data_IF_528442405664
#
_entry.id   IF_528442405664
#
_cell.length_a   1.000
_cell.length_b   1.000
_cell.length_c   1.000
_cell.angle_alpha   90.00
_cell.angle_beta   90.00
_cell.angle_gamma   90.00
#
_symmetry.space_group_name_H-M   'P 1'
#
loop_
_entity.id
_entity.type
_entity.pdbx_description
1 polymer ?
#
# COMPACT_ATOMS: atom_id res chain seq x y z
N UNK A 1 -14.68 12.68 6.67
CA UNK A 1 -13.14 12.71 6.14
C UNK A 1 -12.36 12.27 4.75
N UNK A 2 -11.27 12.62 3.88
CA UNK A 2 -11.03 12.06 2.94
C UNK A 2 -9.77 11.16 3.25
N UNK A 3 -10.14 9.90 2.69
CA UNK A 3 -9.19 8.57 2.69
C UNK A 3 -8.61 8.76 1.31
N UNK A 4 -7.25 8.87 1.56
CA UNK A 4 -6.15 8.32 0.15
C UNK A 4 -5.58 7.01 0.34
N UNK A 5 -5.96 6.19 -0.42
CA UNK A 5 -5.14 4.72 -0.85
C UNK A 5 -4.34 4.97 -1.69
N UNK A 6 -2.94 4.60 -1.16
CA UNK A 6 -1.55 4.89 -1.84
C UNK A 6 -0.77 3.44 -1.75
N UNK A 7 -0.95 2.84 -3.08
CA UNK A 7 0.27 1.86 -3.16
C UNK A 7 1.19 1.97 -3.51
N UNK A 8 2.55 1.14 -2.97
CA UNK A 8 3.71 1.13 -3.11
C UNK A 8 4.32 -0.06 -3.17
N UNK A 9 4.83 -0.33 -4.62
CA UNK A 9 5.53 -1.62 -5.20
C UNK A 9 6.93 -1.29 -5.63
N UNK A 10 7.64 -2.35 -5.87
CA UNK A 10 8.93 -2.05 -6.32
C UNK A 10 8.94 -2.10 -7.79
N UNK A 11 9.86 -1.02 -8.26
CA UNK A 11 10.37 -0.90 -10.05
C UNK A 11 10.36 -2.12 -10.52
N UNK A 12 10.85 -3.16 -9.95
CA UNK A 12 11.83 -4.32 -10.38
C UNK A 12 10.81 -6.02 -9.40
N UNK A 13 9.30 -5.72 -9.47
CA UNK A 13 8.86 -6.56 -9.11
C UNK A 13 9.09 -8.18 -9.34
N UNK A 14 9.17 -8.89 -8.18
CA UNK A 14 9.67 -10.40 -8.09
C UNK A 14 8.36 -11.08 -7.97
N UNK A 15 7.95 -11.93 -8.49
CA UNK A 15 6.82 -12.79 -8.29
C UNK A 15 7.45 -13.41 -7.10
N UNK A 16 5.96 -13.80 -6.22
CA UNK A 16 5.88 -14.39 -5.14
C UNK A 16 6.00 -15.80 -5.21
N UNK A 17 7.12 -17.17 -5.35
CA UNK A 17 7.00 -18.33 -5.78
C UNK A 17 5.87 -18.83 -4.83
N UNK A 18 6.10 -18.53 -3.65
CA UNK A 18 4.85 -19.58 -2.51
C UNK A 18 3.49 -19.23 -2.93
N UNK A 19 3.05 -18.07 -3.29
CA UNK A 19 1.55 -17.84 -3.57
C UNK A 19 1.13 -18.81 -4.57
N UNK A 20 2.18 -18.71 -5.83
CA UNK A 20 1.73 -19.48 -7.16
C UNK A 20 2.09 -20.62 -6.67
N UNK A 21 2.76 -21.30 -6.34
CA UNK A 21 2.86 -22.68 -5.59
C UNK A 21 1.75 -22.99 -4.93
N UNK A 22 0.93 -21.96 -3.92
CA UNK A 22 0.07 -23.06 -3.50
C UNK A 22 -1.10 -22.67 -3.84
N UNK A 23 -1.46 -21.34 -4.67
CA UNK A 23 -2.84 -21.59 -5.63
C UNK A 23 -2.83 -22.65 -6.39
N UNK A 24 -1.41 -23.18 -7.35
CA UNK A 24 -1.24 -24.19 -7.67
C UNK A 24 -2.09 -25.65 -7.01
N UNK A 25 -1.36 -25.87 -5.40
CA UNK A 25 -1.69 -26.53 -4.93
C UNK A 25 -3.31 -26.73 -4.83
N UNK A 26 -3.66 -25.81 -4.49
CA UNK A 26 -5.79 -25.03 -4.66
C UNK A 26 -6.25 -25.45 -5.84
N UNK A 27 -5.59 -26.01 -6.97
CA UNK A 27 -5.74 -26.21 -8.35
C UNK A 27 -5.68 -24.91 -8.95
N UNK A 28 -5.51 -24.14 -8.61
CA UNK A 28 -6.02 -22.31 -9.49
C UNK A 28 -4.33 -22.63 -10.47
N UNK A 29 -4.33 -23.00 -11.63
CA UNK A 29 -2.93 -23.21 -12.43
C UNK A 29 -2.62 -22.57 -13.35
N UNK A 30 -3.99 -21.71 -12.97
CA UNK A 30 -4.06 -20.45 -14.33
C UNK A 30 -3.06 -19.45 -13.32
N UNK A 31 -2.83 -19.01 -12.29
CA UNK A 31 -1.85 -18.49 -11.44
C UNK A 31 -0.60 -18.75 -11.71
N UNK A 32 -0.14 -17.63 -12.63
CA UNK A 32 1.39 -17.55 -13.52
C UNK A 32 1.99 -16.90 -12.72
N UNK A 33 1.67 -15.63 -11.85
CA UNK A 33 2.74 -14.49 -10.96
C UNK A 33 1.85 -14.46 -9.93
N UNK A 34 1.92 -13.99 -9.08
CA UNK A 34 1.73 -12.94 -7.53
C UNK A 34 2.52 -11.80 -6.73
N UNK A 35 2.49 -10.68 -7.11
CA UNK A 35 3.33 -9.36 -7.26
C UNK A 35 2.85 -8.70 -5.30
N UNK A 36 3.76 -8.69 -4.90
CA UNK A 36 3.24 -8.08 -3.70
C UNK A 36 3.31 -6.47 -3.37
N UNK A 37 2.84 -5.57 -3.22
CA UNK A 37 2.77 -4.42 -2.99
C UNK A 37 2.44 -3.76 -1.65
N UNK A 38 3.12 -2.37 -0.96
CA UNK A 38 2.53 -1.93 0.36
C UNK A 38 1.45 -1.35 0.23
N UNK A 39 0.39 -1.46 1.17
CA UNK A 39 -1.11 -0.32 0.95
C UNK A 39 -0.73 0.64 2.06
N UNK A 40 -1.30 1.92 1.66
CA UNK A 40 -1.29 2.49 2.99
C UNK A 40 -2.71 3.49 2.84
N UNK A 41 -3.09 3.63 3.93
CA UNK A 41 -4.36 4.59 4.02
C UNK A 41 -4.22 6.12 4.67
N UNK A 42 -4.28 7.20 4.23
CA UNK A 42 -3.91 8.49 4.87
C UNK A 42 -5.33 8.77 4.74
N UNK A 43 -6.00 8.79 6.28
CA UNK A 43 -7.16 9.42 6.35
C UNK A 43 -6.80 10.44 7.41
N UNK A 44 -7.34 11.99 6.91
CA UNK A 44 -7.31 12.92 7.44
C UNK A 44 -7.64 14.27 6.47
N UNK A 45 -7.73 15.55 7.08
CA UNK A 45 -7.75 16.79 6.40
C UNK A 45 -6.19 16.88 5.27
N UNK A 46 -6.08 16.28 4.47
CA UNK A 46 -5.29 16.90 3.09
C UNK A 46 -5.90 17.16 1.64
N UNK A 47 -5.18 17.71 1.75
CA UNK A 47 -4.93 17.97 0.12
C UNK A 47 -4.65 16.84 -0.55
N UNK A 48 -4.96 16.48 -1.98
CA UNK A 48 -4.27 15.32 -2.87
C UNK A 48 -2.82 15.45 -2.78
N UNK A 49 -2.55 16.60 -3.21
CA UNK A 49 -1.06 17.20 -3.25
C UNK A 49 0.10 17.12 -1.77
N UNK A 50 -0.69 17.09 -1.03
CA UNK A 50 -0.38 16.61 0.51
C UNK A 50 0.20 15.58 0.59
N UNK A 51 -0.98 14.47 0.47
CA UNK A 51 -1.26 13.17 0.50
C UNK A 51 -0.26 12.35 -0.75
N UNK A 52 0.35 12.91 -2.05
CA UNK A 52 1.16 12.52 -2.89
C UNK A 52 2.65 12.89 -2.28
N UNK A 53 2.98 14.08 -1.70
CA UNK A 53 4.08 14.39 -1.13
C UNK A 53 4.18 13.72 0.17
N UNK A 54 3.28 13.18 1.17
CA UNK A 54 3.58 12.35 1.75
C UNK A 54 3.83 10.96 1.84
N UNK A 55 3.51 10.39 0.54
CA UNK A 55 3.80 9.42 -0.54
C UNK A 55 5.22 9.38 -0.92
N UNK A 56 5.46 10.73 -1.53
CA UNK A 56 7.08 10.30 -2.00
C UNK A 56 7.85 10.47 -0.80
N UNK A 57 8.01 11.49 -0.04
CA UNK A 57 8.90 11.77 0.87
C UNK A 57 8.93 10.66 1.68
N UNK A 58 7.96 9.79 2.30
CA UNK A 58 7.84 9.06 3.41
C UNK A 58 7.33 7.37 3.53
N UNK A 59 6.67 7.61 2.69
CA UNK A 59 6.35 5.99 2.02
C UNK A 59 7.27 5.33 0.49
N UNK A 60 8.08 6.15 0.36
CA UNK A 60 8.63 5.22 -1.03
C UNK A 60 10.15 5.62 -0.94
N UNK A 61 10.50 4.04 -1.04
CA UNK A 61 11.96 4.59 -1.64
C UNK A 61 12.00 5.10 -2.80
N UNK A 62 12.78 6.45 -3.83
CA UNK A 62 12.56 6.83 -4.88
C UNK A 62 13.63 5.98 -5.66
N UNK A 63 14.32 5.31 -4.92
CA UNK A 63 15.55 4.35 -6.12
C UNK A 63 14.99 3.10 -6.88
N UNK A 64 14.42 2.53 -4.96
CA UNK A 64 13.54 0.93 -5.87
C UNK A 64 12.23 1.33 -5.73
N UNK A 65 11.61 2.34 -4.94
CA UNK A 65 9.97 1.56 -5.08
C UNK A 65 9.50 2.86 -6.56
N UNK A 66 8.03 2.77 -6.55
CA UNK A 66 6.97 3.41 -7.40
C UNK A 66 5.57 3.44 -6.32
N UNK A 67 5.49 4.47 -5.97
CA UNK A 67 3.65 4.96 -5.78
C UNK A 67 2.74 4.99 -6.89
N UNK A 68 1.94 4.59 -6.62
CA UNK A 68 0.42 5.24 -7.30
C UNK A 68 -1.01 5.26 -5.97
N UNK A 69 -1.47 6.83 -6.36
CA UNK A 69 -2.46 6.87 -5.80
C UNK A 69 -3.87 6.34 -5.96
N UNK A 70 -4.81 5.88 -5.04
CA UNK A 70 -6.19 5.29 -5.98
C UNK A 70 -6.81 4.31 -5.83
N UNK A 71 -7.90 4.08 -6.25
CA UNK A 71 -7.95 2.28 -7.08
C UNK A 71 -7.95 2.30 -8.38
N UNK A 72 -6.66 1.61 -8.43
CA UNK A 72 -5.82 1.22 -10.00
C UNK A 72 -7.14 0.17 -10.88
N UNK A 73 -7.24 0.58 -11.74
CA UNK A 73 -8.07 -0.34 -12.74
C UNK A 73 -6.94 -1.71 -12.79
N UNK A 74 -7.37 -2.84 -13.07
CA UNK A 74 -6.75 -3.80 -13.34
C UNK A 74 -7.42 -4.57 -15.08
N UNK A 75 -5.55 -5.01 -15.75
CA UNK A 75 -6.12 -5.61 -16.65
C UNK A 75 -6.94 -6.90 -16.73
N UNK A 76 -7.50 -6.98 -18.06
CA UNK A 76 -7.99 -8.34 -17.75
C UNK A 76 -7.51 -9.65 -17.48
N UNK A 77 -7.72 -10.40 -16.66
CA UNK A 77 -7.03 -11.83 -16.33
C UNK A 77 -6.23 -11.27 -14.48
N UNK A 78 -6.30 -10.08 -14.68
CA UNK A 78 -5.23 -9.56 -13.05
C UNK A 78 -6.30 -9.75 -12.42
N UNK A 79 -5.94 -10.08 -10.81
CA UNK A 79 -6.83 -10.19 -9.75
C UNK A 79 -5.77 -9.13 -8.55
N UNK A 80 -6.49 -8.73 -7.70
CA UNK A 80 -6.12 -7.94 -6.60
C UNK A 80 -6.81 -8.23 -5.32
N UNK A 81 -5.91 -8.83 -4.70
CA UNK A 81 -6.33 -8.88 -3.07
C UNK A 81 -5.82 -8.09 -2.18
N UNK A 82 -6.68 -7.32 -1.45
CA UNK A 82 -6.04 -6.15 -0.66
C UNK A 82 -6.40 -6.86 1.11
N UNK A 83 -5.69 -6.83 2.25
CA UNK A 83 -5.01 -7.27 3.25
C UNK A 83 -4.98 -6.31 4.10
N UNK A 84 -6.18 -5.78 4.98
CA UNK A 84 -5.91 -4.84 5.95
C UNK A 84 -6.26 -5.70 7.49
N UNK A 85 -6.22 -4.51 8.11
CA UNK A 85 -6.18 -5.14 9.55
C UNK A 85 -7.64 -4.87 9.91
N UNK A 86 -8.15 -5.61 10.88
CA UNK A 86 -9.68 -5.69 11.61
C UNK A 86 -9.49 -4.19 12.41
N UNK A 87 -10.97 -3.57 12.31
CA UNK A 87 -10.86 -2.49 13.05
C UNK A 87 -10.30 -2.36 14.61
N UNK A 88 -9.48 -1.41 15.57
CA UNK A 88 -9.21 -1.31 16.93
C UNK A 88 -8.17 -2.12 16.95
N UNK A 89 -7.29 -2.42 15.84
CA UNK A 89 -5.80 -2.82 16.34
C UNK A 89 -4.75 -1.85 16.16
N UNK A 90 -4.27 -1.73 17.43
CA UNK A 90 -2.99 -0.16 17.23
C UNK A 90 -1.77 -0.42 16.32
N UNK A 91 -1.70 -0.06 15.35
CA UNK A 91 -0.51 0.17 14.33
C UNK A 91 0.40 1.15 14.77
N UNK A 92 2.16 0.64 15.27
CA UNK A 92 3.09 1.23 15.81
C UNK A 92 3.69 1.83 14.64
N UNK A 93 2.94 1.44 13.29
CA UNK A 93 3.84 2.48 11.96
C UNK A 93 2.73 3.57 11.81
N UNK A 94 1.43 3.64 12.04
CA UNK A 94 1.00 5.06 12.04
C UNK A 94 1.31 5.87 12.67
N UNK A 95 1.50 5.58 13.91
CA UNK A 95 1.92 6.45 14.71
C UNK A 95 3.44 7.09 14.56
N UNK A 96 4.43 6.09 13.81
CA UNK A 96 5.54 6.79 13.34
C UNK A 96 5.68 7.67 11.98
N UNK A 97 4.51 7.15 11.18
CA UNK A 97 4.35 7.62 10.11
C UNK A 97 3.47 9.63 10.59
N UNK A 98 2.93 9.48 11.62
CA UNK A 98 2.67 10.93 12.06
C UNK A 98 3.18 11.42 12.63
N UNK A 99 4.77 10.95 13.52
CA UNK A 99 5.61 12.35 13.58
C UNK A 99 6.46 12.57 12.07
N UNK A 100 6.49 11.86 11.54
CA UNK A 100 7.23 11.92 10.48
C UNK A 100 6.90 12.80 9.31
N UNK A 101 5.28 12.98 9.50
CA UNK A 101 4.56 14.29 8.80
C UNK A 101 5.04 15.13 9.18
N UNK A 102 4.50 15.01 10.67
CA UNK A 102 4.89 16.83 11.32
C UNK A 102 6.06 17.53 11.25
N UNK A 103 7.41 16.42 10.79
CA UNK A 103 8.47 17.18 10.97
C UNK A 103 8.77 17.76 9.27
N UNK A 104 8.06 16.94 8.58
CA UNK A 104 8.05 17.81 7.11
C UNK A 104 6.58 18.58 7.02
N UNK A 105 6.20 19.01 8.31
CA UNK A 105 5.24 20.23 8.00
C UNK A 105 3.81 19.62 8.09
N UNK A 106 4.11 18.84 7.98
CA UNK A 106 2.11 18.00 7.62
C UNK A 106 1.04 17.42 8.86
N UNK A 107 0.17 18.71 8.87
CA UNK A 107 -0.46 17.84 10.01
C UNK A 107 -1.76 16.75 10.02
N UNK A 108 -1.32 15.73 10.54
CA UNK A 108 -2.17 14.92 10.50
C UNK A 108 -2.92 14.39 12.08
N UNK A 109 -4.44 14.77 11.58
CA UNK A 109 -5.02 14.33 12.85
C UNK A 109 -5.65 13.21 13.51
N UNK A 110 -5.52 12.09 12.70
CA UNK A 110 -6.24 10.82 12.94
C UNK A 110 -4.91 9.22 12.46
N UNK A 111 -5.28 8.42 13.10
CA UNK A 111 -3.66 7.17 12.68
C UNK A 111 -4.01 7.04 11.42
N UNK A 112 -3.01 7.18 10.75
CA UNK A 112 -2.88 6.60 9.44
C UNK A 112 -2.64 5.01 9.27
N UNK A 113 -3.16 4.77 8.39
CA UNK A 113 -3.48 2.71 8.49
C UNK A 113 -2.12 2.40 7.63
N UNK A 114 -2.11 1.28 8.61
CA UNK A 114 -0.56 0.81 7.79
C UNK A 114 -0.12 0.21 6.58
N UNK A 115 1.15 -0.17 6.87
CA UNK A 115 1.39 -0.93 5.63
C UNK A 115 1.02 -2.47 5.67
N UNK A 116 0.03 -2.51 4.30
CA UNK A 116 -0.92 -3.65 4.43
C UNK A 116 -0.75 -4.26 3.05
N UNK A 117 -0.34 -5.45 2.73
CA UNK A 117 0.39 -6.14 2.22
C UNK A 117 -1.25 -6.70 0.82
N UNK A 118 -1.35 -5.87 -0.69
CA UNK A 118 -1.36 -6.01 -1.70
C UNK A 118 -1.14 -7.11 -2.88
N UNK A 119 -1.69 -8.34 -2.83
CA UNK A 119 -1.44 -9.21 -3.41
C UNK A 119 -1.88 -9.30 -5.25
N UNK A 120 -1.27 -8.91 -6.24
CA UNK A 120 -1.47 -8.73 -7.58
C UNK A 120 -1.39 -9.91 -8.70
#
# INVERSE_FOLDING_TARGET
>A
MPVYRIAVYSIHPVSDVRYVRAAHQLRLTEIEACYTARLFFLEGDFTPTEAEHLARELLTDPVTEKFKGGVQVLAAGDRRIEVTFLPGVTDPVAENLRHAAHLIGIKTREPMCAPQQAHT
#
